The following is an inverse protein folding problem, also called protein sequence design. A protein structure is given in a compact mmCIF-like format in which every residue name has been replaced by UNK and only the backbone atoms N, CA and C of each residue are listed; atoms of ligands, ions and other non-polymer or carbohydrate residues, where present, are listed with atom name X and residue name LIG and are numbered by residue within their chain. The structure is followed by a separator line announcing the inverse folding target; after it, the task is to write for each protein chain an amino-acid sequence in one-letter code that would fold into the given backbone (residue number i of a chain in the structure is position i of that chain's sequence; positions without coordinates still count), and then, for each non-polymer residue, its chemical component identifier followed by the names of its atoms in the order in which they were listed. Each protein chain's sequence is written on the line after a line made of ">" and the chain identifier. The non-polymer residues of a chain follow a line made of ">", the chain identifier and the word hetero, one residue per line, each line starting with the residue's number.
data_IF_649162957720
#
_entry.id   IF_649162957720
#
_cell.length_a   1.000
_cell.length_b   1.000
_cell.length_c   1.000
_cell.angle_alpha   90.00
_cell.angle_beta   90.00
_cell.angle_gamma   90.00
#
_symmetry.space_group_name_H-M   'P 1'
#
loop_
_entity.id
_entity.type
_entity.pdbx_description
1 polymer ?
#
# COMPACT_ATOMS: atom_id res chain seq x y z
N UNK A 1 22.23 -7.34 -1.41
CA UNK A 1 23.27 -6.31 -0.81
C UNK A 1 23.11 -5.42 -1.44
N UNK A 2 22.95 -5.36 -3.25
CA UNK A 2 22.94 -4.30 -3.95
C UNK A 2 21.54 -3.35 -4.02
N UNK A 3 20.47 -4.21 -3.77
CA UNK A 3 19.01 -3.64 -3.38
C UNK A 3 19.13 -2.66 -2.29
N UNK A 4 19.40 -3.80 -1.14
CA UNK A 4 19.45 -2.81 -0.13
C UNK A 4 20.10 -1.45 0.27
N UNK A 5 21.35 -1.36 -0.34
CA UNK A 5 22.05 -0.09 -0.11
C UNK A 5 21.52 0.83 -1.24
N UNK A 6 20.93 0.69 -2.44
CA UNK A 6 19.90 1.45 -2.86
C UNK A 6 18.94 2.12 -2.39
N UNK A 7 18.15 1.09 -1.48
CA UNK A 7 17.24 1.74 -0.98
C UNK A 7 17.41 2.68 0.41
N UNK A 8 18.78 2.05 1.40
CA UNK A 8 19.23 3.31 1.89
C UNK A 8 19.78 4.57 1.79
N UNK A 9 19.96 5.17 0.33
CA UNK A 9 20.53 5.86 -0.12
C UNK A 9 19.64 7.01 -1.02
N UNK A 10 18.64 6.13 -1.22
CA UNK A 10 17.20 6.61 -1.62
C UNK A 10 16.59 7.28 -0.13
N UNK A 11 16.35 6.71 1.02
CA UNK A 11 15.96 7.35 2.62
C UNK A 11 16.96 8.66 2.95
N UNK A 12 18.41 8.50 2.65
CA UNK A 12 18.67 9.67 2.71
C UNK A 12 18.68 10.82 1.83
N UNK A 13 18.18 10.32 0.40
CA UNK A 13 17.97 11.75 -0.32
C UNK A 13 16.86 12.35 -0.23
N UNK A 14 15.63 11.54 0.71
CA UNK A 14 14.49 12.37 0.72
C UNK A 14 14.14 12.59 2.78
N UNK A 15 14.95 12.53 3.14
CA UNK A 15 15.19 12.44 4.87
C UNK A 15 15.52 13.85 4.68
N UNK A 16 15.01 15.11 4.22
CA UNK A 16 15.22 16.27 4.44
C UNK A 16 13.65 17.01 4.63
N UNK A 17 13.02 15.92 3.34
CA UNK A 17 12.00 16.10 2.86
C UNK A 17 10.36 15.39 3.53
N UNK A 18 10.73 13.93 4.14
CA UNK A 18 10.49 13.58 5.49
C UNK A 18 10.16 14.52 6.53
N UNK A 19 11.18 14.81 7.24
CA UNK A 19 11.03 16.14 7.99
C UNK A 19 10.50 17.15 8.08
N UNK A 20 10.37 17.50 7.19
CA UNK A 20 9.84 18.72 6.75
C UNK A 20 8.09 18.96 6.16
N UNK A 21 7.67 17.68 5.95
CA UNK A 21 6.22 17.79 5.19
C UNK A 21 5.39 17.57 5.92
N UNK A 22 4.03 17.62 5.73
CA UNK A 22 3.17 17.84 6.57
C UNK A 22 2.07 17.11 5.50
N UNK A 23 0.87 16.02 6.50
CA UNK A 23 -0.13 15.75 5.97
C UNK A 23 -1.09 16.69 5.76
N UNK A 24 -1.98 17.55 4.87
CA UNK A 24 -2.99 18.75 5.07
C UNK A 24 -4.52 17.51 5.21
N UNK A 25 -4.34 16.68 4.47
CA UNK A 25 -5.73 15.51 4.23
C UNK A 25 -5.53 14.75 3.48
N UNK A 26 -6.37 13.34 4.13
CA UNK A 26 -6.44 12.24 3.57
C UNK A 26 -7.64 11.64 2.92
N UNK A 27 -7.81 11.51 1.74
CA UNK A 27 -9.65 11.38 1.35
C UNK A 27 -9.11 9.75 0.25
N UNK A 28 -10.38 9.03 1.01
CA UNK A 28 -11.11 7.60 -0.59
C UNK A 28 -11.45 8.75 -1.31
N UNK A 29 -10.70 8.27 -2.29
CA UNK A 29 -10.71 8.80 -4.58
C UNK A 29 -11.61 7.69 -4.74
N UNK A 30 -11.47 6.25 -4.69
CA UNK A 30 -11.70 5.19 -5.38
C UNK A 30 -11.99 3.37 -4.55
N UNK A 31 -12.46 2.91 -4.58
CA UNK A 31 -12.99 1.84 -4.04
C UNK A 31 -13.51 0.52 -4.79
N UNK A 32 -13.19 -0.51 -4.49
CA UNK A 32 -13.83 -1.98 -5.11
C UNK A 32 -13.56 -2.89 -4.26
N UNK A 33 -14.67 -3.23 -4.06
CA UNK A 33 -15.30 -4.64 -2.96
C UNK A 33 -15.74 -5.79 -4.35
N UNK A 34 -15.06 -6.95 -4.25
CA UNK A 34 -15.79 -8.27 -4.42
C UNK A 34 -15.62 -9.60 -3.62
N UNK A 35 -16.53 -9.96 -3.45
CA UNK A 35 -16.69 -11.68 -3.18
C UNK A 35 -17.34 -12.95 -4.16
N UNK A 36 -16.69 -14.10 -4.03
CA UNK A 36 -17.70 -14.94 -4.71
C UNK A 36 -17.99 -15.72 -4.02
N UNK A 37 -18.06 -16.20 -2.00
CA UNK A 37 -17.79 -17.07 -1.41
C UNK A 37 -18.80 -16.23 -0.09
N UNK A 38 -20.10 -16.98 0.41
CA UNK A 38 -21.25 -16.77 1.23
C UNK A 38 -20.26 -16.94 2.76
N UNK A 39 -19.63 -17.37 2.99
CA UNK A 39 -19.15 -17.51 4.53
C UNK A 39 -17.63 -17.98 4.21
N UNK A 40 -17.00 -18.23 5.79
CA UNK A 40 -15.82 -18.66 5.62
C UNK A 40 -15.51 -20.35 5.01
N UNK A 41 -16.28 -21.02 5.87
CA UNK A 41 -16.49 -22.58 5.98
C UNK A 41 -16.64 -22.82 3.92
N UNK A 42 -16.65 -21.97 3.29
CA UNK A 42 -16.93 -21.91 1.56
C UNK A 42 -15.28 -21.33 1.53
N UNK A 43 -15.30 -20.56 1.93
CA UNK A 43 -13.89 -20.19 1.52
C UNK A 43 -12.29 -20.52 1.54
N UNK A 44 -12.47 -21.97 3.05
CA UNK A 44 -11.67 -23.08 3.49
C UNK A 44 -10.40 -22.13 3.63
N UNK A 45 -9.46 -22.91 3.43
CA UNK A 45 -8.05 -22.44 4.01
C UNK A 45 -7.46 -21.23 2.74
N UNK A 46 -7.15 -20.23 3.42
CA UNK A 46 -7.03 -19.04 2.22
C UNK A 46 -5.36 -18.75 2.95
N UNK A 47 -4.92 -18.15 1.81
CA UNK A 47 -3.83 -16.97 2.02
C UNK A 47 -4.21 -15.79 1.18
N UNK A 48 -3.46 -14.37 1.48
CA UNK A 48 -3.79 -13.25 0.97
C UNK A 48 -2.28 -12.61 0.15
N UNK A 49 -2.67 -11.96 -0.59
CA UNK A 49 -1.70 -11.07 -1.06
C UNK A 49 -1.97 -10.06 -1.14
N UNK A 50 -0.91 -9.10 -1.38
CA UNK A 50 -1.20 -6.99 -1.18
C UNK A 50 -0.25 -6.69 -2.10
N UNK A 51 -0.89 -5.67 -3.11
CA UNK A 51 -0.11 -5.30 -3.73
C UNK A 51 -0.28 -3.78 -3.33
N UNK A 52 0.77 -2.59 -3.78
CA UNK A 52 0.49 -1.04 -3.44
C UNK A 52 1.63 -0.65 -4.40
N UNK A 53 0.89 0.73 -4.65
CA UNK A 53 1.36 1.51 -5.82
C UNK A 53 1.45 2.99 -4.76
N UNK A 54 1.87 3.94 -4.85
CA UNK A 54 2.11 5.62 -4.84
C UNK A 54 2.60 6.37 -6.06
N UNK A 55 1.96 7.23 -6.30
CA UNK A 55 2.71 8.36 -7.47
C UNK A 55 1.97 9.83 -7.20
N UNK A 56 2.94 10.53 -7.31
CA UNK A 56 2.78 11.87 -7.25
C UNK A 56 1.66 12.09 -8.64
N UNK A 57 0.59 12.89 -8.00
CA UNK A 57 -0.56 13.66 -9.21
C UNK A 57 0.11 14.79 -9.98
N UNK A 58 0.22 15.90 -8.45
CA UNK A 58 0.13 16.85 -9.07
C UNK A 58 1.66 17.73 -7.96
N UNK A 59 2.10 18.89 -8.56
CA UNK A 59 2.72 19.75 -7.56
C UNK A 59 2.68 20.55 -7.87
N UNK A 60 2.41 21.91 -6.96
CA UNK A 60 2.25 23.38 -6.95
C UNK A 60 3.43 23.88 -6.29
N UNK A 61 4.47 24.14 -7.27
CA UNK A 61 5.72 24.95 -6.63
C UNK A 61 5.55 26.09 -5.79
N UNK A 62 4.87 26.66 -5.95
CA UNK A 62 5.05 28.12 -5.39
C UNK A 62 4.23 28.25 -4.40
N UNK A 63 2.95 26.95 -4.01
CA UNK A 63 2.47 26.68 -2.77
C UNK A 63 2.70 26.07 -2.05
N UNK A 64 4.01 25.54 -2.34
CA UNK A 64 4.10 23.79 -1.87
C UNK A 64 3.83 22.74 -1.35
N UNK A 65 2.72 22.82 -2.30
CA UNK A 65 1.28 21.13 -2.00
C UNK A 65 1.52 20.87 -3.09
N UNK A 66 1.66 19.35 -3.08
CA UNK A 66 1.35 18.13 -3.47
C UNK A 66 0.43 16.85 -3.20
N UNK A 67 0.27 16.47 -4.53
CA UNK A 67 -0.70 15.27 -4.38
C UNK A 67 -0.29 14.07 -5.00
N UNK A 68 -0.59 12.89 -3.79
CA UNK A 68 0.31 11.73 -3.70
C UNK A 68 -1.22 10.20 -3.88
N UNK A 69 -1.07 10.07 -4.92
CA UNK A 69 -2.46 9.03 -4.91
C UNK A 69 -1.77 7.71 -4.57
N UNK A 70 -2.09 6.72 -3.24
CA UNK A 70 -1.83 5.77 -2.90
C UNK A 70 -3.42 4.75 -3.05
N UNK A 71 -2.37 3.48 -3.79
CA UNK A 71 -3.45 2.74 -4.44
C UNK A 71 -2.80 1.01 -3.49
N UNK A 72 -4.31 0.86 -3.04
CA UNK A 72 -3.63 -0.59 -2.16
C UNK A 72 -4.37 -1.56 -2.60
N UNK A 73 -4.42 -3.05 -3.10
CA UNK A 73 -5.35 -3.92 -2.97
C UNK A 73 -4.69 -5.05 -2.15
N UNK A 74 -5.99 -6.00 -1.68
CA UNK A 74 -5.84 -7.35 -1.26
C UNK A 74 -6.58 -8.10 -1.89
N UNK A 75 -6.47 -9.72 -1.77
CA UNK A 75 -6.49 -10.59 -2.95
C UNK A 75 -6.67 -11.59 -1.78
N UNK A 76 -7.68 -12.76 -0.84
CA UNK A 76 -7.48 -13.49 -0.50
C UNK A 76 -7.76 -14.89 -1.74
N UNK A 77 -6.98 -15.77 -1.66
CA UNK A 77 -7.13 -16.84 -2.60
C UNK A 77 -6.82 -18.03 -1.94
N UNK A 78 -7.60 -19.20 -2.15
CA UNK A 78 -7.57 -20.33 -1.08
C UNK A 78 -6.08 -21.09 -1.61
N UNK A 79 -6.23 -22.13 -0.88
CA UNK A 79 -4.76 -22.78 -0.68
C UNK A 79 -4.40 -23.23 -1.25
N UNK A 80 -5.92 -24.18 -1.83
CA UNK A 80 -6.08 -25.00 -3.00
C UNK A 80 -5.41 -24.52 -4.21
N UNK A 81 -4.57 -25.23 -5.61
CA UNK A 81 -3.83 -24.73 -6.61
C UNK A 81 -5.40 -24.52 -7.53
N UNK A 82 -4.64 -23.43 -8.49
CA UNK A 82 -6.14 -23.24 -9.81
C UNK A 82 -7.17 -22.35 -9.43
N UNK A 83 -7.16 -22.33 -7.53
CA UNK A 83 -8.76 -21.34 -7.63
C UNK A 83 -8.44 -20.00 -8.06
N UNK A 84 -9.31 -18.67 -8.40
CA UNK A 84 -9.02 -17.84 -8.29
C UNK A 84 -9.38 -17.04 -6.69
N UNK A 85 -8.75 -15.54 -6.80
CA UNK A 85 -9.18 -14.96 -5.79
C UNK A 85 -10.73 -15.02 -5.20
N UNK A 86 -11.24 -15.50 -4.22
CA UNK A 86 -12.73 -15.21 -3.50
C UNK A 86 -12.63 -14.31 -3.28
N UNK A 87 -11.93 -13.11 -2.27
CA UNK A 87 -12.70 -12.21 -2.33
C UNK A 87 -11.22 -10.88 -2.49
N UNK A 88 -11.89 -9.93 -3.06
CA UNK A 88 -10.97 -9.03 -3.68
C UNK A 88 -11.30 -7.03 -3.23
N UNK A 89 -10.62 -6.61 -2.12
CA UNK A 89 -10.70 -5.38 -2.06
C UNK A 89 -9.70 -4.56 -2.26
N UNK A 90 -9.74 -3.58 -2.97
CA UNK A 90 -8.92 -2.21 -3.38
C UNK A 90 -9.79 -0.72 -2.71
N UNK A 91 -8.52 -0.05 -2.96
CA UNK A 91 -8.96 0.99 -2.82
C UNK A 91 -8.05 2.51 -2.82
N UNK A 92 -7.72 3.30 -3.59
CA UNK A 92 -7.28 4.84 -3.99
C UNK A 92 -7.29 5.73 -2.74
N UNK A 93 -6.18 6.27 -1.99
CA UNK A 93 -6.33 7.45 -0.81
C UNK A 93 -5.39 8.36 -1.66
N UNK A 94 -6.39 9.35 -1.96
CA UNK A 94 -5.85 10.73 -2.36
C UNK A 94 -5.08 11.39 -0.96
N UNK A 95 -3.77 12.37 -1.08
CA UNK A 95 -3.19 12.23 0.04
C UNK A 95 -2.64 13.57 -0.24
N UNK A 96 -3.10 14.60 0.39
CA UNK A 96 -2.33 16.16 0.41
C UNK A 96 -1.33 16.58 1.10
N UNK A 97 0.03 16.71 0.74
CA UNK A 97 1.15 17.42 1.32
C UNK A 97 1.59 18.80 1.20
N UNK A 98 2.08 19.23 1.99
CA UNK A 98 2.29 20.94 1.95
C UNK A 98 3.81 20.49 2.52
N UNK A 99 4.62 21.30 1.76
CA UNK A 99 6.10 21.58 2.14
C UNK A 99 6.86 23.04 2.69
N UNK A 100 7.30 23.37 3.06
CA UNK A 100 7.77 24.51 3.48
C UNK A 100 8.45 25.58 1.90
N UNK A 101 7.79 26.67 2.02
CA UNK A 101 8.49 27.34 0.21
C UNK A 101 10.15 27.33 0.26
N UNK A 102 10.61 27.39 0.91
CA UNK A 102 11.67 27.43 1.09
C UNK A 102 12.25 26.07 0.67
N UNK A 103 12.12 24.59 1.07
CA UNK A 103 12.61 23.50 0.81
C UNK A 103 11.82 23.68 -0.65
N UNK A 104 12.90 23.30 -2.21
CA UNK A 104 12.67 22.88 -3.17
C UNK A 104 12.94 21.27 -3.02
N UNK A 105 11.88 20.63 -3.43
CA UNK A 105 11.62 19.32 -4.08
C UNK A 105 12.11 18.74 -5.41
N UNK A 106 12.91 18.02 -6.26
CA UNK A 106 13.09 17.62 -7.43
C UNK A 106 12.04 16.54 -7.48
N UNK A 107 10.89 16.73 -9.00
CA UNK A 107 10.57 15.50 -9.14
C UNK A 107 10.70 13.72 -8.90
N UNK A 108 11.99 13.59 -8.88
CA UNK A 108 12.52 12.10 -8.24
C UNK A 108 12.18 12.30 -6.79
N UNK A 109 12.64 13.09 -6.29
CA UNK A 109 12.83 13.03 -4.87
C UNK A 109 11.13 13.52 -4.25
N UNK A 110 9.89 13.65 -4.91
CA UNK A 110 8.65 13.40 -4.56
C UNK A 110 8.26 12.14 -4.94
N UNK A 111 8.62 11.20 -6.46
CA UNK A 111 8.65 10.14 -6.19
C UNK A 111 8.56 9.21 -5.61
N UNK A 112 10.05 9.38 -4.89
CA UNK A 112 10.33 8.43 -3.80
C UNK A 112 9.73 8.51 -2.72
N UNK A 113 9.44 9.82 -2.11
CA UNK A 113 8.51 9.95 -1.27
C UNK A 113 7.59 9.41 -0.96
N UNK A 114 6.61 9.55 -2.66
CA UNK A 114 5.14 9.23 -2.74
C UNK A 114 5.05 7.39 -2.62
N UNK A 115 6.41 6.78 -3.42
CA UNK A 115 6.37 5.31 -2.99
C UNK A 115 6.74 4.65 -1.54
N UNK A 116 7.21 5.61 -0.63
CA UNK A 116 7.65 4.86 0.51
C UNK A 116 6.72 5.69 1.46
N UNK A 117 6.15 6.63 1.58
CA UNK A 117 5.74 7.60 2.35
C UNK A 117 4.18 7.52 2.10
N UNK A 118 3.78 7.72 0.79
CA UNK A 118 2.44 7.88 0.65
C UNK A 118 1.58 6.19 0.64
N UNK A 119 1.82 5.04 0.73
CA UNK A 119 1.71 3.85 1.29
C UNK A 119 1.66 3.74 2.66
N UNK A 120 2.46 4.06 3.57
CA UNK A 120 2.66 4.32 4.63
C UNK A 120 1.73 4.81 5.50
N UNK A 121 1.51 6.51 4.98
CA UNK A 121 0.32 6.95 5.48
C UNK A 121 -0.95 6.79 4.97
N UNK A 122 -1.28 6.04 3.91
CA UNK A 122 -2.92 5.36 3.40
C UNK A 122 -2.71 3.77 4.88
N UNK A 123 -1.45 3.42 4.81
CA UNK A 123 -1.81 2.17 5.37
C UNK A 123 -2.77 1.95 6.75
N UNK A 124 -2.98 2.72 7.74
CA UNK A 124 -3.68 2.71 8.83
C UNK A 124 -5.20 2.78 8.40
N UNK A 125 -5.67 4.00 7.21
CA UNK A 125 -6.79 3.70 7.07
C UNK A 125 -7.58 2.87 6.07
N UNK A 126 -6.38 2.23 5.23
CA UNK A 126 -6.79 0.91 4.33
C UNK A 126 -6.55 -0.39 5.28
N UNK A 127 -6.36 -0.74 6.64
CA UNK A 127 -6.63 -1.22 7.73
C UNK A 127 -8.14 -1.24 8.02
N UNK A 128 -8.40 -0.12 8.40
CA UNK A 128 -9.63 -0.22 8.53
C UNK A 128 -10.39 -0.62 7.88
N UNK A 129 -10.37 0.35 6.52
CA UNK A 129 -11.69 -0.12 5.38
C UNK A 129 -11.65 -1.23 4.83
N UNK A 130 -10.56 -2.42 4.92
CA UNK A 130 -10.62 -3.51 4.40
C UNK A 130 -11.05 -4.64 5.64
N UNK A 131 -10.93 -4.05 7.14
CA UNK A 131 -11.54 -4.83 8.08
C UNK A 131 -13.12 -4.71 8.67
N UNK A 132 -13.62 -3.32 7.79
CA UNK A 132 -15.18 -2.89 7.70
C UNK A 132 -15.43 -3.82 6.66
N UNK A 133 -15.01 -4.01 4.93
CA UNK A 133 -15.26 -4.37 4.38
C UNK A 133 -15.53 -5.79 4.30
N UNK A 134 -14.80 -6.17 5.29
CA UNK A 134 -14.50 -8.13 5.08
C UNK A 134 -15.62 -7.98 6.02
N UNK A 135 -15.77 -7.50 7.05
CA UNK A 135 -17.23 -7.59 8.45
C UNK A 135 -18.26 -7.87 7.48
N UNK A 136 -18.52 -6.44 6.72
CA UNK A 136 -19.71 -6.66 5.47
C UNK A 136 -19.86 -7.75 4.63
N UNK A 137 -19.17 -8.22 4.37
CA UNK A 137 -19.06 -9.89 3.68
C UNK A 137 -19.38 -11.18 4.74
N UNK A 138 -19.70 -10.72 5.84
CA UNK A 138 -19.87 -11.74 6.62
C UNK A 138 -18.84 -12.87 6.52
N UNK A 139 -17.64 -12.31 6.25
CA UNK A 139 -16.59 -13.20 6.90
C UNK A 139 -15.51 -12.84 8.12
N UNK A 140 -14.60 -13.73 8.46
CA UNK A 140 -13.72 -13.57 9.88
C UNK A 140 -13.11 -12.41 9.39
N UNK A 141 -12.83 -11.30 10.65
CA UNK A 141 -11.84 -10.32 10.89
C UNK A 141 -10.97 -10.86 10.35
N UNK A 142 -10.52 -10.12 9.46
CA UNK A 142 -8.84 -10.12 8.88
C UNK A 142 -7.89 -8.78 9.82
N UNK A 143 -6.87 -9.41 10.19
CA UNK A 143 -6.10 -8.35 10.66
C UNK A 143 -4.79 -8.17 10.12
N UNK A 144 -5.00 -7.06 9.10
CA UNK A 144 -3.27 -6.71 8.64
C UNK A 144 -2.15 -6.47 9.79
N UNK A 145 -1.36 -6.67 9.45
CA UNK A 145 0.13 -6.13 10.03
C UNK A 145 0.00 -4.93 9.78
N UNK A 146 0.75 -3.92 10.86
CA UNK A 146 1.72 -2.71 10.54
C UNK A 146 2.40 -2.62 9.40
N UNK A 147 2.18 -1.75 8.28
CA UNK A 147 3.19 -1.35 7.39
C UNK A 147 4.73 -1.42 7.73
N UNK A 148 5.46 -2.16 7.72
CA UNK A 148 6.86 -1.50 7.91
C UNK A 148 7.44 -1.53 6.35
N UNK A 149 8.72 -0.50 6.71
CA UNK A 149 9.32 0.14 5.18
C UNK A 149 10.12 -1.37 4.45
N UNK A 150 10.38 -2.27 5.35
CA UNK A 150 11.04 -2.96 5.10
C UNK A 150 9.89 -4.37 4.18
N UNK A 151 9.23 -4.23 4.06
CA UNK A 151 8.14 -5.07 3.49
C UNK A 151 8.07 -4.76 1.92
N UNK A 152 8.09 -3.68 1.48
CA UNK A 152 7.49 -3.42 0.33
C UNK A 152 9.08 -4.27 -1.05
N UNK A 153 9.47 -5.21 0.03
CA UNK A 153 10.65 -6.53 -0.87
C UNK A 153 10.38 -7.01 -1.10
N UNK A 154 9.88 -7.97 -0.11
CA UNK A 154 9.31 -9.09 0.40
C UNK A 154 7.67 -9.52 -0.40
N UNK A 155 7.00 -8.93 -1.03
CA UNK A 155 5.51 -9.20 -2.07
C UNK A 155 5.99 -9.99 -3.37
N UNK A 156 7.60 -10.46 -3.71
CA UNK A 156 7.48 -11.49 -5.10
C UNK A 156 8.24 -12.72 -4.59
N UNK A 157 7.28 -13.15 -4.49
CA UNK A 157 7.13 -14.97 -4.92
C UNK A 157 8.20 -15.33 -4.31
N UNK A 158 8.19 -16.53 -3.27
CA UNK A 158 8.71 -17.69 -3.15
C UNK A 158 8.00 -18.48 -4.23
N UNK A 159 9.26 -19.05 -4.95
CA UNK A 159 8.94 -20.26 -5.96
C UNK A 159 8.94 -21.02 -4.61
N UNK A 160 7.80 -22.34 -5.12
CA UNK A 160 7.76 -23.63 -4.28
C UNK A 160 9.35 -24.26 -5.10
N UNK A 161 10.03 -24.37 -3.27
CA UNK A 161 11.01 -25.82 -3.68
C UNK A 161 11.16 -26.91 -4.43
N UNK A 162 11.25 -26.87 -5.06
CA UNK A 162 11.73 -28.22 -5.97
C UNK A 162 12.52 -28.67 -5.70
N UNK A 163 12.55 -29.31 -4.46
CA UNK A 163 13.15 -31.33 -3.92
C UNK A 163 12.26 -31.59 -2.32
N UNK A 164 11.61 -32.68 -2.36
CA UNK A 164 11.04 -33.57 -1.48
C UNK A 164 11.18 -34.63 -2.73
N UNK A 165 12.24 -35.66 -2.80
CA UNK A 165 12.03 -36.78 -3.06
C UNK A 165 11.77 -37.86 -2.09
#
# INVERSE_FOLDING_TARGET
>A
MKRQIKKIESLKEIAPLIAAVQIRDIRLVEAGVSTSVRSATEAGEIKFEVATSADVKEYNKDEGIFWVLAQIKIRLIPVEPEKDAVVSVSAAFEIKYSLPKELRASQKQLNTFARINGVFNAWPYWREFVQNMVARMNLPTITLPVFRLEDTTKIRRKKPDKNIR
#
